data_IF_641255045275
#
_entry.id   IF_641255045275
#
_cell.length_a   1.000
_cell.length_b   1.000
_cell.length_c   1.000
_cell.angle_alpha   90.00
_cell.angle_beta   90.00
_cell.angle_gamma   90.00
#
_symmetry.space_group_name_H-M   'P 1'
#
loop_
_entity.id
_entity.type
_entity.pdbx_description
1 polymer ?
#
# COMPACT_ATOMS: atom_id res chain seq x y z
N UNK A 1 41.60 7.65 -12.48
CA UNK A 1 40.30 7.29 -13.56
C UNK A 1 39.26 6.28 -13.13
N UNK A 2 38.67 7.54 -12.77
CA UNK A 2 37.08 6.54 -12.11
C UNK A 2 36.06 5.82 -13.91
N UNK A 3 36.16 4.52 -13.81
CA UNK A 3 35.63 3.58 -14.57
C UNK A 3 34.24 4.25 -14.76
N UNK A 4 34.07 3.95 -16.23
CA UNK A 4 32.62 4.03 -16.73
C UNK A 4 31.20 4.12 -15.43
N UNK A 5 30.99 4.95 -15.77
CA UNK A 5 29.60 5.43 -14.55
C UNK A 5 28.41 3.84 -14.35
N UNK A 6 28.63 3.31 -13.24
CA UNK A 6 27.81 2.19 -12.65
C UNK A 6 26.63 2.59 -11.92
N UNK A 7 25.47 1.60 -12.52
CA UNK A 7 24.34 2.23 -12.07
C UNK A 7 24.61 2.27 -10.90
N UNK A 8 23.31 2.98 -9.66
CA UNK A 8 23.29 3.02 -8.76
C UNK A 8 22.32 3.10 -8.04
N UNK A 9 22.09 2.60 -6.80
CA UNK A 9 20.13 2.11 -6.33
C UNK A 9 20.33 3.40 -5.09
N UNK A 10 19.02 3.69 -4.50
CA UNK A 10 18.30 4.51 -4.32
C UNK A 10 17.22 4.16 -3.23
N UNK A 11 17.33 3.87 -1.89
CA UNK A 11 16.01 3.47 -1.30
C UNK A 11 15.68 4.42 -0.40
N UNK A 12 14.31 5.03 -0.60
CA UNK A 12 13.39 5.76 -0.01
C UNK A 12 12.67 4.87 0.92
N UNK A 13 12.24 5.26 2.10
CA UNK A 13 11.08 4.64 3.06
C UNK A 13 11.19 4.87 4.70
N UNK A 14 10.65 4.28 4.86
CA UNK A 14 10.80 4.30 6.45
C UNK A 14 11.32 3.16 7.26
N UNK A 15 10.74 2.25 8.17
CA UNK A 15 11.61 1.85 9.30
C UNK A 15 11.75 0.25 8.02
N UNK A 16 10.97 -0.56 7.38
CA UNK A 16 11.46 -1.37 6.35
C UNK A 16 12.50 -1.00 5.85
N UNK A 17 12.94 -0.21 5.14
CA UNK A 17 14.26 0.27 4.59
C UNK A 17 15.05 0.40 5.19
N UNK A 18 15.05 1.14 6.57
CA UNK A 18 16.10 1.05 7.27
C UNK A 18 16.38 -0.07 8.06
N UNK A 19 16.07 -1.07 8.06
CA UNK A 19 16.56 -2.30 8.99
C UNK A 19 16.44 -3.02 7.19
N UNK A 20 16.16 -3.25 6.16
CA UNK A 20 16.87 -3.93 5.02
C UNK A 20 17.90 -4.02 4.55
N UNK A 21 19.13 -3.92 5.17
CA UNK A 21 20.48 -3.47 4.96
C UNK A 21 20.89 -4.49 6.67
N UNK A 22 19.89 -4.77 7.43
CA UNK A 22 20.26 -5.57 9.24
C UNK A 22 20.80 -6.68 8.23
N UNK A 23 21.08 -7.66 9.28
CA UNK A 23 21.65 -9.32 8.66
C UNK A 23 20.59 -10.14 7.71
N UNK A 24 20.94 -10.64 6.34
CA UNK A 24 19.60 -11.19 5.97
C UNK A 24 19.09 -10.16 5.30
N UNK A 25 18.70 -8.89 5.33
CA UNK A 25 17.70 -8.28 5.33
C UNK A 25 17.90 -7.76 3.77
N UNK A 26 16.39 -7.79 2.67
CA UNK A 26 16.67 -7.56 1.42
C UNK A 26 17.08 -6.63 1.13
N UNK A 27 17.60 -5.26 1.30
CA UNK A 27 18.39 -4.10 0.96
C UNK A 27 19.95 -4.94 1.19
N UNK A 28 20.75 -5.63 2.14
CA UNK A 28 22.01 -6.52 1.84
C UNK A 28 21.76 -7.45 0.46
N UNK A 29 20.61 -8.30 0.36
CA UNK A 29 20.71 -9.10 -0.32
C UNK A 29 21.27 -8.67 -2.02
N UNK A 30 19.92 -7.35 -2.03
CA UNK A 30 20.28 -6.49 -3.18
C UNK A 30 21.85 -6.06 -3.26
N UNK A 31 22.56 -5.63 -2.67
CA UNK A 31 23.74 -4.74 -2.42
C UNK A 31 24.66 -6.00 -2.74
N UNK A 32 24.87 -7.09 -2.18
CA UNK A 32 25.22 -8.23 -2.67
C UNK A 32 25.38 -9.30 -4.00
N UNK A 33 23.90 -8.89 -4.46
CA UNK A 33 23.34 -9.50 -5.22
C UNK A 33 24.01 -8.98 -6.90
N UNK A 34 23.91 -7.68 -6.56
CA UNK A 34 24.50 -6.71 -7.56
C UNK A 34 26.25 -6.14 -7.18
N UNK A 35 26.61 -6.71 -6.39
CA UNK A 35 28.19 -6.43 -5.77
C UNK A 35 28.97 -6.40 -7.29
N UNK A 36 29.86 -5.79 -7.39
CA UNK A 36 30.72 -5.30 -8.26
C UNK A 36 30.62 -5.14 -9.80
N UNK A 37 28.63 -5.28 -9.75
CA UNK A 37 28.19 -4.45 -11.39
C UNK A 37 27.57 -3.24 -10.77
N UNK A 38 27.07 -2.85 -9.58
CA UNK A 38 26.68 -1.53 -9.10
C UNK A 38 27.77 -0.43 -8.83
N UNK A 39 27.62 0.74 -8.23
CA UNK A 39 28.46 1.54 -8.00
C UNK A 39 28.62 1.34 -6.59
N UNK A 40 29.83 1.40 -5.80
CA UNK A 40 30.13 0.95 -4.70
C UNK A 40 29.37 2.29 -3.44
N UNK A 41 28.92 2.86 -3.80
CA UNK A 41 28.23 3.74 -2.65
C UNK A 41 26.42 3.47 -2.36
N UNK A 42 26.63 2.28 -3.15
CA UNK A 42 25.32 2.16 -2.29
C UNK A 42 24.74 1.81 -0.13
N UNK A 43 25.83 1.43 -0.17
CA UNK A 43 25.77 0.65 1.43
C UNK A 43 25.74 1.60 2.09
N UNK A 44 25.80 2.91 2.36
CA UNK A 44 25.65 4.17 3.09
C UNK A 44 24.05 5.52 3.70
N UNK A 45 23.30 5.37 2.55
CA UNK A 45 22.76 6.36 2.55
C UNK A 45 21.46 5.66 2.92
N UNK A 46 20.46 5.26 4.07
CA UNK A 46 19.22 5.37 4.08
C UNK A 46 19.03 6.83 4.42
N UNK A 47 18.51 7.49 3.82
CA UNK A 47 17.94 8.75 3.99
C UNK A 47 16.77 8.53 4.92
N UNK A 48 16.52 9.32 6.26
CA UNK A 48 14.98 9.31 6.56
C UNK A 48 14.68 10.42 5.87
N UNK A 49 13.41 9.92 5.11
CA UNK A 49 12.74 11.24 4.58
C UNK A 49 11.04 10.87 4.61
N UNK A 50 10.59 11.63 6.34
CA UNK A 50 9.23 11.43 6.37
C UNK A 50 8.04 12.62 4.79
N UNK A 51 7.58 11.93 4.79
CA UNK A 51 6.29 11.79 3.30
C UNK A 51 6.45 13.77 3.58
N UNK A 52 6.18 14.39 4.72
CA UNK A 52 6.48 15.39 4.92
C UNK A 52 7.29 16.27 4.87
N UNK A 53 8.50 15.44 5.02
CA UNK A 53 9.73 16.26 4.47
C UNK A 53 10.42 16.10 2.95
N UNK A 54 9.55 15.14 2.34
CA UNK A 54 9.74 15.20 0.71
C UNK A 54 8.83 15.50 -0.01
N UNK A 55 7.35 16.22 0.49
CA UNK A 55 6.77 16.95 -0.44
C UNK A 55 7.11 18.46 0.33
N UNK A 56 8.08 18.90 0.76
CA UNK A 56 8.86 20.36 0.91
C UNK A 56 10.05 20.55 0.36
N UNK A 57 10.77 19.86 -1.02
CA UNK A 57 11.31 20.12 -1.92
C UNK A 57 12.39 19.93 -0.95
N UNK A 58 13.06 19.58 -0.21
CA UNK A 58 14.13 19.61 0.22
C UNK A 58 15.50 18.39 -1.06
N UNK A 59 15.91 19.74 -1.25
CA UNK A 59 16.93 18.59 -2.38
C UNK A 59 18.28 18.47 -1.58
N UNK A 60 18.48 18.60 -0.76
CA UNK A 60 20.07 18.37 -0.21
C UNK A 60 20.01 16.81 0.11
N UNK A 61 19.63 15.95 0.35
CA UNK A 61 19.37 14.30 0.20
C UNK A 61 20.12 13.62 -1.33
N UNK A 62 19.69 14.53 -2.36
CA UNK A 62 19.63 14.47 -3.77
C UNK A 62 21.68 14.23 -4.15
N UNK A 63 22.32 13.03 -4.60
CA UNK A 63 23.53 14.07 -4.65
C UNK A 63 23.81 14.53 -6.16
N UNK A 64 24.06 15.59 -6.05
CA UNK A 64 24.25 16.49 -7.14
C UNK A 64 25.81 16.40 -7.37
N UNK A 65 25.41 16.14 -9.07
CA UNK A 65 27.07 16.42 -9.64
C UNK A 65 27.67 14.65 -9.79
N UNK A 66 26.92 13.73 -9.81
CA UNK A 66 27.64 12.50 -9.52
C UNK A 66 26.86 11.84 -11.50
N UNK A 67 28.59 11.04 -12.12
CA UNK A 67 28.71 10.94 -13.02
C UNK A 67 27.81 9.52 -13.76
N UNK A 68 26.55 9.12 -13.57
CA UNK A 68 26.42 7.53 -13.43
C UNK A 68 25.73 7.49 -14.61
N UNK A 69 25.18 6.37 -15.17
CA UNK A 69 24.93 6.06 -16.51
C UNK A 69 22.99 5.66 -16.11
N UNK A 70 23.17 5.52 -15.14
CA UNK A 70 21.43 4.89 -14.43
C UNK A 70 21.65 5.23 -12.98
N UNK A 71 20.32 5.89 -12.73
CA UNK A 71 19.62 5.10 -11.43
C UNK A 71 18.56 4.55 -10.97
N UNK A 72 18.51 3.98 -10.14
CA UNK A 72 17.30 3.14 -9.59
C UNK A 72 17.05 3.42 -8.74
N UNK A 73 15.70 4.44 -8.28
CA UNK A 73 14.84 4.74 -7.05
C UNK A 73 14.51 3.53 -6.72
N UNK A 74 13.87 3.05 -5.30
CA UNK A 74 12.92 2.39 -5.17
C UNK A 74 12.38 3.19 -3.90
N UNK A 75 10.98 3.99 -4.42
CA UNK A 75 10.45 4.23 -2.70
C UNK A 75 9.46 3.63 -2.01
N UNK A 76 9.07 3.11 -0.73
CA UNK A 76 8.32 2.15 0.16
C UNK A 76 7.73 2.90 1.33
N UNK A 77 6.92 3.49 0.88
CA UNK A 77 6.15 4.57 2.32
C UNK A 77 4.68 3.25 2.10
N UNK A 78 4.03 4.29 3.05
CA UNK A 78 2.15 3.46 3.14
C UNK A 78 2.29 3.01 4.62
N UNK A 79 3.08 2.48 5.12
CA UNK A 79 2.37 1.62 6.02
C UNK A 79 2.70 2.61 7.94
N UNK A 80 3.18 3.39 7.61
CA UNK A 80 3.29 4.43 9.06
C UNK A 80 2.70 5.40 8.54
N UNK A 81 1.77 5.69 7.23
CA UNK A 81 0.94 7.14 7.07
C UNK A 81 -0.37 6.18 6.94
N UNK A 82 -0.57 5.00 7.00
CA UNK A 82 -2.16 4.56 7.30
C UNK A 82 -2.70 4.22 8.65
N UNK A 83 -1.52 4.25 9.68
CA UNK A 83 -2.16 4.35 10.87
C UNK A 83 -3.18 5.41 11.43
N UNK A 84 -4.11 5.12 12.45
CA UNK A 84 -5.11 5.82 13.18
C UNK A 84 -4.45 6.97 13.42
N UNK A 85 -5.20 9.00 12.76
CA UNK A 85 -4.69 9.59 13.32
C UNK A 85 -4.69 10.04 14.71
N UNK A 86 -3.07 10.01 15.50
CA UNK A 86 -3.00 10.17 16.94
C UNK A 86 -3.74 11.77 16.95
N UNK A 87 -4.41 11.63 18.66
CA UNK A 87 -5.62 12.88 18.93
C UNK A 87 -5.09 14.50 19.00
N UNK A 88 -3.34 14.29 19.09
CA UNK A 88 -3.09 15.50 19.04
C UNK A 88 -2.14 15.61 17.72
N UNK A 89 -2.57 15.40 17.08
CA UNK A 89 -2.39 15.09 15.37
C UNK A 89 -0.85 15.01 15.18
N UNK A 90 -0.07 14.93 16.05
CA UNK A 90 1.24 14.85 15.89
C UNK A 90 1.67 12.98 16.28
N UNK A 91 1.42 12.84 14.54
CA UNK A 91 1.85 11.23 14.45
C UNK A 91 2.07 11.28 12.80
N UNK A 92 2.78 9.73 12.33
CA UNK A 92 2.84 9.34 10.92
C UNK A 92 1.97 9.91 10.01
N UNK A 93 0.67 9.53 10.37
CA UNK A 93 -0.65 9.47 9.70
C UNK A 93 -0.77 10.47 8.80
N UNK A 94 -0.90 10.35 7.40
CA UNK A 94 -1.02 10.63 6.10
C UNK A 94 -2.53 10.83 5.44
N UNK A 95 -3.28 11.83 5.67
CA UNK A 95 -4.96 11.03 5.18
C UNK A 95 -4.48 10.77 3.72
N UNK A 96 -5.31 9.67 3.33
CA UNK A 96 -5.11 9.02 1.78
C UNK A 96 -5.04 10.30 0.70
N UNK A 97 -6.26 11.62 0.90
CA UNK A 97 -5.86 12.01 -0.68
C UNK A 97 -4.25 13.40 -0.23
N UNK A 98 -3.60 13.19 0.84
CA UNK A 98 -2.70 13.87 1.03
C UNK A 98 -1.66 13.04 1.03
N UNK A 99 -1.87 11.48 1.08
CA UNK A 99 -1.04 10.63 0.69
C UNK A 99 -0.38 10.81 -0.73
N UNK A 100 -1.99 10.71 -1.67
CA UNK A 100 -2.05 10.27 -2.81
C UNK A 100 -1.14 11.51 -3.73
N UNK A 101 -1.23 12.59 -3.22
CA UNK A 101 -0.92 13.97 -3.58
C UNK A 101 1.21 13.61 -3.57
N UNK A 102 1.10 13.58 -1.71
CA UNK A 102 2.49 13.53 -2.10
C UNK A 102 3.43 12.22 -2.52
N UNK A 103 2.70 10.82 -2.95
CA UNK A 103 3.27 10.37 -4.01
C UNK A 103 3.53 10.63 -5.43
N UNK A 104 2.34 11.55 -6.14
CA UNK A 104 2.31 11.76 -7.30
C UNK A 104 3.64 13.11 -7.49
N UNK A 105 3.72 14.03 -5.85
CA UNK A 105 4.73 14.98 -5.66
C UNK A 105 6.14 14.19 -5.88
N UNK A 106 6.61 12.84 -5.25
CA UNK A 106 7.94 12.21 -5.40
C UNK A 106 7.72 11.67 -6.59
N UNK A 107 6.68 10.80 -7.27
CA UNK A 107 7.40 10.79 -8.67
C UNK A 107 7.60 11.26 -9.38
N UNK A 108 6.73 12.84 -9.82
CA UNK A 108 7.30 13.74 -10.86
C UNK A 108 8.71 14.64 -10.20
N UNK A 109 9.34 14.39 -9.01
CA UNK A 109 9.83 14.93 -8.86
C UNK A 109 11.21 14.33 -9.16
N UNK A 110 10.92 13.10 -8.99
CA UNK A 110 12.33 12.20 -9.04
C UNK A 110 12.42 11.89 -10.59
N UNK A 111 11.10 11.79 -11.55
CA UNK A 111 11.41 11.85 -12.89
C UNK A 111 11.66 12.92 -13.29
N UNK A 112 11.79 14.45 -13.13
CA UNK A 112 12.14 15.72 -13.56
C UNK A 112 13.83 15.72 -13.36
N UNK A 113 14.33 14.56 -12.35
CA UNK A 113 15.90 14.64 -12.12
C UNK A 113 16.10 14.75 -13.22
N UNK A 114 16.37 13.54 -13.69
CA UNK A 114 17.15 12.99 -14.54
C UNK A 114 16.46 11.68 -15.65
N UNK A 115 16.69 11.67 -17.26
CA UNK A 115 15.71 10.61 -17.70
C UNK A 115 16.58 9.41 -17.62
N UNK A 116 17.52 9.24 -16.91
CA UNK A 116 18.40 8.03 -16.56
C UNK A 116 18.28 7.42 -15.24
N UNK A 117 17.26 8.35 -14.30
CA UNK A 117 16.12 7.48 -13.02
C UNK A 117 14.96 6.99 -14.07
N UNK A 118 15.09 5.84 -12.71
CA UNK A 118 14.12 4.32 -13.05
C UNK A 118 13.76 4.55 -11.65
N UNK A 119 12.02 4.92 -11.41
CA UNK A 119 11.29 4.90 -10.70
C UNK A 119 10.62 3.95 -10.09
N UNK A 120 10.72 2.92 -9.05
CA UNK A 120 9.93 1.73 -8.74
C UNK A 120 9.44 2.23 -7.01
N UNK A 121 8.07 1.81 -7.29
CA UNK A 121 7.43 2.10 -6.04
C UNK A 121 6.99 0.46 -5.15
N UNK A 122 7.14 0.33 -4.16
CA UNK A 122 6.90 -0.80 -3.48
C UNK A 122 5.60 -0.39 -2.52
N UNK A 123 4.67 -1.45 -2.80
CA UNK A 123 3.45 -1.21 -1.72
C UNK A 123 3.66 -1.73 -0.51
N UNK A 124 2.68 -1.79 0.39
CA UNK A 124 2.83 -1.93 1.61
C UNK A 124 2.85 -3.21 1.80
N UNK A 125 4.19 -4.44 3.19
CA UNK A 125 3.86 -5.48 2.65
C UNK A 125 2.58 -6.17 3.44
N UNK A 126 2.30 -7.62 2.97
CA UNK A 126 1.23 -8.05 4.07
C UNK A 126 1.39 -7.81 5.70
N UNK A 127 0.66 -8.25 6.63
CA UNK A 127 0.17 -7.58 7.65
C UNK A 127 0.36 -9.24 8.64
N UNK A 128 1.04 -9.60 9.46
CA UNK A 128 1.43 -10.68 10.21
C UNK A 128 -0.29 -10.85 11.39
N UNK A 129 -1.52 -10.62 11.05
CA UNK A 129 -2.21 -10.92 11.87
C UNK A 129 -2.12 -11.17 13.14
N UNK A 130 -1.88 -12.48 13.24
CA UNK A 130 -1.38 -13.69 14.53
C UNK A 130 -0.69 -12.73 15.19
N UNK A 131 0.53 -12.24 14.39
CA UNK A 131 1.43 -11.49 15.88
C UNK A 131 0.69 -10.03 16.34
N UNK A 132 0.06 -9.45 15.40
CA UNK A 132 -0.40 -8.25 15.94
C UNK A 132 -1.70 -8.81 16.87
N UNK A 133 -2.20 -9.71 16.67
CA UNK A 133 -3.48 -9.89 17.18
C UNK A 133 -4.62 -8.65 16.99
N UNK A 134 -4.94 -8.58 15.80
CA UNK A 134 -5.88 -8.17 14.68
C UNK A 134 -6.44 -8.80 13.65
N UNK A 135 -7.64 -8.76 13.54
CA UNK A 135 -8.04 -9.13 12.37
C UNK A 135 -7.76 -8.05 10.82
N UNK A 136 -7.42 -9.32 9.91
CA UNK A 136 -7.40 -7.99 8.41
C UNK A 136 -8.06 -8.75 7.27
N UNK A 137 -8.31 -8.27 6.61
CA UNK A 137 -8.81 -8.41 5.54
C UNK A 137 -8.18 -8.17 4.41
N UNK A 138 -7.24 -9.39 3.77
CA UNK A 138 -6.57 -9.24 2.37
C UNK A 138 -7.11 -8.95 1.15
N UNK A 139 -7.43 -8.27 0.64
CA UNK A 139 -8.62 -7.56 -0.23
C UNK A 139 -7.73 -8.00 -1.39
N UNK A 140 -6.28 -7.51 -1.27
CA UNK A 140 -5.41 -7.97 -2.63
C UNK A 140 -5.21 -9.21 -2.98
N UNK A 141 -5.15 -10.15 -1.74
CA UNK A 141 -5.48 -11.79 -2.33
C UNK A 141 -6.46 -12.13 -2.52
N UNK A 142 -7.32 -11.57 -1.81
CA UNK A 142 -9.04 -11.84 -2.51
C UNK A 142 -9.34 -11.42 -4.23
N UNK A 143 -8.98 -10.38 -4.19
CA UNK A 143 -9.05 -9.90 -5.72
C UNK A 143 -8.51 -10.60 -7.21
N UNK A 144 -7.37 -10.86 -6.38
CA UNK A 144 -6.30 -12.08 -7.59
C UNK A 144 -6.89 -13.13 -7.55
N UNK A 145 -8.00 -13.74 -7.07
CA UNK A 145 -8.42 -15.05 -6.92
C UNK A 145 -9.54 -15.34 -8.06
N UNK A 146 -9.77 -13.95 -8.78
CA UNK A 146 -9.75 -13.91 -10.51
C UNK A 146 -8.94 -13.65 -11.30
N UNK A 147 -8.72 -13.94 -12.49
CA UNK A 147 -7.91 -13.71 -14.00
C UNK A 147 -8.33 -12.01 -14.28
N UNK A 148 -9.75 -12.00 -14.05
CA UNK A 148 -10.06 -10.51 -15.04
C UNK A 148 -10.52 -9.30 -14.05
N UNK A 149 -9.58 -9.44 -12.59
CA UNK A 149 -9.96 -8.87 -11.34
C UNK A 149 -9.70 -7.03 -12.13
N UNK A 150 -8.65 -6.88 -12.62
CA UNK A 150 -8.41 -5.52 -12.80
C UNK A 150 -9.28 -4.37 -13.96
N UNK A 151 -9.76 -5.84 -14.52
CA UNK A 151 -11.11 -4.78 -14.97
C UNK A 151 -12.81 -4.70 -14.93
N UNK A 152 -12.45 -5.94 -14.08
CA UNK A 152 -14.31 -6.26 -13.40
C UNK A 152 -14.47 -5.51 -12.14
N UNK A 153 -13.38 -5.70 -11.15
CA UNK A 153 -13.56 -5.07 -9.91
C UNK A 153 -13.30 -3.57 -9.25
N UNK A 154 -12.93 -2.54 -10.96
CA UNK A 154 -12.33 -1.80 -10.50
C UNK A 154 -13.17 -0.82 -11.86
N UNK A 155 -13.16 0.34 -11.41
CA UNK A 155 -14.13 1.38 -12.50
C UNK A 155 -13.13 2.12 -13.26
N UNK A 156 -12.00 2.52 -13.08
CA UNK A 156 -10.98 3.66 -13.09
C UNK A 156 -9.79 2.94 -12.84
N UNK A 157 -9.38 1.92 -12.35
CA UNK A 157 -8.17 1.43 -11.88
C UNK A 157 -8.33 1.60 -10.06
N UNK A 158 -9.22 2.33 -9.50
CA UNK A 158 -8.92 2.89 -8.34
C UNK A 158 -10.37 2.21 -7.42
N UNK A 159 -11.50 2.95 -8.05
CA UNK A 159 -12.63 2.74 -7.64
C UNK A 159 -13.34 1.31 -7.83
N UNK A 160 -13.96 0.83 -6.48
CA UNK A 160 -14.57 -0.09 -6.75
C UNK A 160 -15.70 -0.19 -8.07
N UNK A 161 -16.07 -1.20 -8.71
CA UNK A 161 -17.29 -1.54 -9.46
C UNK A 161 -18.49 -1.82 -8.16
N UNK A 162 -19.67 -2.53 -8.79
CA UNK A 162 -20.49 -3.27 -8.23
C UNK A 162 -20.01 -4.83 -7.33
N UNK A 163 -19.36 -5.79 -8.42
CA UNK A 163 -18.72 -6.65 -8.41
C UNK A 163 -17.50 -6.65 -7.64
N UNK A 164 -16.53 -5.67 -7.64
CA UNK A 164 -15.61 -5.48 -6.39
C UNK A 164 -15.92 -5.30 -5.50
N UNK A 165 -17.13 -4.34 -4.94
CA UNK A 165 -17.50 -4.27 -3.66
C UNK A 165 -18.58 -4.80 -3.25
N UNK A 166 -18.87 -5.93 -3.80
CA UNK A 166 -19.91 -7.34 -3.56
C UNK A 166 -18.20 -8.57 -3.02
N UNK A 167 -17.36 -8.30 -3.80
CA UNK A 167 -16.48 -9.01 -3.02
C UNK A 167 -15.78 -8.72 -2.02
N UNK A 168 -15.77 -7.50 -1.58
CA UNK A 168 -15.13 -6.88 -0.23
C UNK A 168 -15.82 -7.11 1.09
N UNK A 169 -17.43 -6.84 0.69
CA UNK A 169 -18.62 -7.03 1.54
C UNK A 169 -18.30 -8.84 1.87
N UNK A 170 -18.63 -9.89 0.79
CA UNK A 170 -18.33 -10.80 0.81
C UNK A 170 -16.77 -11.33 1.92
N UNK A 171 -15.53 -10.77 1.80
CA UNK A 171 -14.53 -10.98 3.01
C UNK A 171 -14.72 -10.15 4.23
N UNK A 172 -15.48 -9.40 4.08
CA UNK A 172 -15.34 -8.85 5.40
C UNK A 172 -16.77 -9.75 6.29
N UNK A 173 -17.73 -9.87 5.76
CA UNK A 173 -18.65 -11.12 6.46
C UNK A 173 -17.86 -12.20 6.88
N UNK A 174 -17.17 -12.99 5.80
CA UNK A 174 -16.47 -13.72 6.29
C UNK A 174 -15.29 -14.35 7.45
N UNK A 175 -14.93 -13.17 7.64
CA UNK A 175 -14.04 -12.66 8.80
C UNK A 175 -14.77 -12.04 9.55
N UNK A 176 -15.35 -11.37 9.89
CA UNK A 176 -16.33 -11.26 10.94
C UNK A 176 -17.03 -12.56 11.46
N UNK A 177 -17.76 -13.88 10.58
CA UNK A 177 -18.04 -14.91 11.02
C UNK A 177 -16.90 -15.66 11.84
N UNK A 178 -15.66 -15.87 11.25
CA UNK A 178 -14.33 -16.23 11.46
C UNK A 178 -13.74 -15.92 13.09
N UNK A 179 -13.96 -14.38 13.08
CA UNK A 179 -13.87 -13.61 14.08
C UNK A 179 -13.98 -14.65 15.59
N UNK A 180 -14.77 -15.06 15.92
CA UNK A 180 -15.81 -15.61 17.04
C UNK A 180 -15.59 -14.51 17.90
N UNK A 181 -15.92 -13.11 17.72
CA UNK A 181 -16.06 -12.21 18.86
C UNK A 181 -17.14 -12.14 19.57
N UNK A 182 -16.82 -11.44 21.10
CA UNK A 182 -17.98 -11.74 22.13
C UNK A 182 -18.13 -10.51 22.32
N UNK A 183 -19.43 -9.98 22.23
CA UNK A 183 -20.50 -10.43 21.39
C UNK A 183 -20.24 -10.75 19.89
N UNK A 184 -21.62 -11.80 19.04
CA UNK A 184 -20.89 -12.20 17.85
C UNK A 184 -21.49 -10.51 16.85
N UNK A 185 -21.09 -10.33 16.12
CA UNK A 185 -21.65 -9.52 15.26
C UNK A 185 -22.13 -9.87 13.84
N UNK A 186 -21.99 -10.84 13.87
CA UNK A 186 -22.86 -11.69 12.69
C UNK A 186 -24.39 -11.09 12.68
N UNK A 187 -24.73 -10.71 11.63
CA UNK A 187 -26.65 -9.91 11.47
C UNK A 187 -27.59 -10.96 11.62
N UNK A 188 -27.12 -12.34 11.83
CA UNK A 188 -28.08 -13.03 11.89
C UNK A 188 -27.95 -13.12 13.97
N UNK A 189 -27.03 -12.96 14.15
CA UNK A 189 -26.91 -12.81 15.86
C UNK A 189 -27.55 -11.22 16.74
N UNK A 190 -27.53 -10.63 16.03
CA UNK A 190 -27.94 -9.12 16.27
C UNK A 190 -29.68 -9.09 16.42
N UNK A 191 -29.81 -8.27 17.16
CA UNK A 191 -31.25 -7.89 16.96
C UNK A 191 -31.66 -6.95 16.39
N UNK A 192 -32.50 -7.06 15.06
CA UNK A 192 -33.42 -6.40 14.96
C UNK A 192 -33.84 -5.05 15.80
N UNK A 193 -33.20 -3.71 15.65
CA UNK A 193 -33.06 -2.61 15.92
C UNK A 193 -34.70 -1.76 15.69
N UNK A 194 -35.35 -1.47 14.65
CA UNK A 194 -37.06 -1.90 14.30
C UNK A 194 -37.78 -2.97 13.66
N UNK A 195 -38.83 -3.09 14.51
CA UNK A 195 -39.93 -4.03 14.33
C UNK A 195 -40.66 -3.07 12.76
N UNK A 196 -40.80 -3.46 11.71
CA UNK A 196 -41.85 -3.18 10.93
C UNK A 196 -41.41 -2.94 9.56
N UNK A 197 -41.64 -3.37 8.70
CA UNK A 197 -42.47 -3.77 6.81
C UNK A 197 -41.26 -2.65 6.59
N UNK A 198 -39.86 -2.66 6.23
CA UNK A 198 -39.08 -1.89 5.07
C UNK A 198 -38.49 -3.22 4.95
N UNK A 199 -38.45 -3.14 2.94
CA UNK A 199 -38.20 -4.03 1.64
C UNK A 199 -36.86 -3.23 1.96
N UNK A 200 -35.32 -3.53 2.49
CA UNK A 200 -34.63 -2.78 2.08
C UNK A 200 -33.80 -3.21 0.95
N UNK A 201 -34.10 -2.73 -0.14
CA UNK A 201 -34.07 -3.12 -1.28
C UNK A 201 -32.37 -2.41 -1.44
N UNK A 202 -30.71 -2.61 -1.40
CA UNK A 202 -29.88 -2.30 -1.77
C UNK A 202 -29.95 -2.01 -3.20
N UNK A 203 -29.61 -0.71 -3.25
CA UNK A 203 -29.67 -0.01 -4.98
C UNK A 203 -28.49 0.28 -5.10
N UNK A 204 -27.49 -0.62 -6.37
CA UNK A 204 -26.40 -0.78 -6.81
C UNK A 204 -26.52 0.98 -7.71
N UNK A 205 -25.57 1.18 -8.05
CA UNK A 205 -25.31 2.37 -8.63
C UNK A 205 -26.12 2.43 -10.17
N UNK A 206 -26.59 1.48 -10.33
CA UNK A 206 -27.04 1.13 -11.92
C UNK A 206 -28.59 0.80 -11.61
N UNK A 207 -29.03 0.95 -10.07
CA UNK A 207 -30.54 1.13 -9.94
C UNK A 207 -31.06 -0.38 -10.09
N UNK A 208 -30.10 -1.31 -9.87
CA UNK A 208 -31.00 -3.22 -9.57
C UNK A 208 -31.06 -3.10 -8.23
N UNK A 209 -31.88 -3.59 -7.15
CA UNK A 209 -31.84 -4.27 -5.99
C UNK A 209 -30.92 -5.68 -5.73
N UNK A 210 -30.56 -5.65 -4.89
CA UNK A 210 -29.66 -6.71 -4.69
C UNK A 210 -30.28 -7.25 -3.03
N UNK A 211 -30.98 -8.45 -3.42
CA UNK A 211 -31.76 -9.17 -1.74
C UNK A 211 -30.30 -9.87 -1.35
N UNK A 212 -29.96 -9.39 -0.25
CA UNK A 212 -28.94 -9.45 1.19
C UNK A 212 -28.90 -11.55 0.86
N UNK A 213 -29.61 -12.06 1.00
CA UNK A 213 -30.05 -13.55 0.99
C UNK A 213 -29.23 -14.42 -0.02
N UNK A 214 -29.47 -13.67 -1.35
CA UNK A 214 -28.69 -14.37 -2.21
C UNK A 214 -27.47 -14.25 -2.32
N UNK A 215 -26.64 -12.91 -1.89
CA UNK A 215 -24.89 -13.21 -1.44
C UNK A 215 -24.64 -14.36 -0.21
N UNK A 216 -25.27 -15.21 0.05
CA UNK A 216 -24.67 -15.91 1.33
C UNK A 216 -24.86 -17.36 0.50
N UNK A 217 -25.83 -17.33 -0.47
CA UNK A 217 -25.91 -18.51 -1.34
C UNK A 217 -25.05 -19.13 -2.13
N UNK A 218 -24.01 -18.81 -2.98
CA UNK A 218 -22.95 -19.10 -3.79
C UNK A 218 -21.78 -19.56 -2.91
N UNK A 219 -21.59 -20.95 -2.01
CA UNK A 219 -20.74 -21.70 -1.71
C UNK A 219 -19.76 -22.66 -2.70
#
# INVERSE_FOLDING_TARGET
>A
MFGPGRPVFVLFGSSIVQFSFSNQGWGAILAHTFARKIGRHNTERVCRMELKACSRGSTSSFPTGWCYSTFIVIVYFGGNDSIEPHPSGLGPHVPLPEFIDNMKKIALHLKGLSEKIRVMFLSTPPVNEEQIRIKCVDLWTAFRKRDDWMTTCFTDGIHFSSEGSELVAKEILKAMEEAGWEPSLCCNSMPTEFDQDLVYDLVTQDGESINVSDLQNHS
#
